data_IF_841925311851
#
_entry.id   IF_841925311851
#
_cell.length_a   1.000
_cell.length_b   1.000
_cell.length_c   1.000
_cell.angle_alpha   90.00
_cell.angle_beta   90.00
_cell.angle_gamma   90.00
#
_symmetry.space_group_name_H-M   'P 1'
#
loop_
_entity.id
_entity.type
_entity.pdbx_description
1 polymer ?
#
# COMPACT_ATOMS: atom_id res chain seq x y z
N UNK A 1 10.54 -9.08 5.32
CA UNK A 1 9.59 -8.44 3.71
C UNK A 1 8.25 -8.03 4.57
N UNK A 2 7.14 -9.41 4.92
CA UNK A 2 5.58 -9.36 5.34
C UNK A 2 6.10 -8.88 6.97
N UNK A 3 6.71 -9.62 7.35
CA UNK A 3 7.03 -9.07 8.93
C UNK A 3 7.43 -7.69 9.13
N UNK A 4 8.60 -7.13 8.43
CA UNK A 4 8.68 -5.63 8.44
C UNK A 4 7.91 -5.13 7.94
N UNK A 5 6.52 -5.38 7.10
CA UNK A 5 5.61 -4.89 6.79
C UNK A 5 4.25 -4.31 7.51
N UNK A 6 3.55 -5.74 8.30
CA UNK A 6 3.12 -5.71 9.11
C UNK A 6 3.48 -5.89 11.24
N UNK A 7 4.22 -5.87 10.95
CA UNK A 7 4.68 -5.94 12.44
C UNK A 7 3.96 -4.78 13.46
N UNK A 8 3.91 -5.18 14.88
CA UNK A 8 3.36 -4.47 15.49
C UNK A 8 3.85 -2.82 15.67
N UNK A 9 3.30 -2.18 14.99
CA UNK A 9 3.91 -0.54 14.78
C UNK A 9 3.48 0.16 16.04
N UNK A 10 4.15 -0.47 17.47
CA UNK A 10 4.51 0.23 18.73
C UNK A 10 4.53 1.85 18.65
N UNK A 11 3.33 3.16 18.23
CA UNK A 11 3.26 4.15 17.79
C UNK A 11 2.90 4.87 19.35
N UNK A 12 3.24 4.15 20.48
CA UNK A 12 3.02 4.67 21.75
C UNK A 12 3.89 6.67 21.91
N UNK A 13 4.27 6.91 21.41
CA UNK A 13 5.03 7.90 21.55
C UNK A 13 4.87 8.85 20.15
N UNK A 14 3.86 8.86 19.10
CA UNK A 14 3.63 10.02 18.29
C UNK A 14 5.07 11.06 18.15
N UNK A 15 4.94 11.57 18.55
CA UNK A 15 5.42 13.28 18.12
C UNK A 15 7.17 13.39 18.15
N UNK A 16 7.67 11.92 19.42
CA UNK A 16 9.01 12.40 19.27
C UNK A 16 9.73 10.93 18.23
N UNK A 17 8.69 10.43 17.62
CA UNK A 17 8.54 9.17 17.02
C UNK A 17 8.91 10.30 15.06
N UNK A 18 7.94 11.06 15.18
CA UNK A 18 7.67 12.03 13.82
C UNK A 18 8.81 12.36 13.73
N UNK A 19 9.48 13.56 15.12
CA UNK A 19 10.49 14.15 14.90
C UNK A 19 11.30 13.14 14.50
N UNK A 20 12.45 12.20 14.53
CA UNK A 20 13.05 11.44 14.27
C UNK A 20 12.73 10.87 13.08
N UNK A 21 11.88 10.71 12.51
CA UNK A 21 11.65 10.29 11.21
C UNK A 21 11.94 11.29 10.12
N UNK A 22 11.36 12.27 10.64
CA UNK A 22 11.89 13.52 9.65
C UNK A 22 12.85 13.72 9.75
N UNK A 23 13.82 13.63 11.03
CA UNK A 23 15.35 14.17 10.11
C UNK A 23 15.86 12.69 9.94
N UNK A 24 15.50 11.53 9.65
CA UNK A 24 15.86 10.57 8.83
C UNK A 24 15.36 10.88 7.10
N UNK A 25 14.33 11.48 6.72
CA UNK A 25 13.35 11.47 6.06
C UNK A 25 14.52 12.63 5.36
N UNK A 26 14.68 13.76 5.37
CA UNK A 26 15.69 14.90 5.18
C UNK A 26 17.36 14.59 4.59
N UNK A 27 17.60 13.32 5.12
CA UNK A 27 18.91 12.80 4.80
C UNK A 27 18.38 12.33 3.54
N UNK A 28 17.70 11.56 2.76
CA UNK A 28 17.23 11.36 1.69
C UNK A 28 17.33 11.90 0.67
N UNK A 29 18.35 11.96 -0.66
CA UNK A 29 18.63 12.91 -1.52
C UNK A 29 17.07 12.93 -2.18
N UNK A 30 15.82 13.68 -3.05
CA UNK A 30 15.17 13.57 -3.87
C UNK A 30 13.85 13.43 -3.08
N UNK A 31 13.78 12.88 -2.21
CA UNK A 31 12.70 12.61 -1.09
C UNK A 31 11.74 13.84 -0.97
N UNK A 32 10.62 14.45 -1.45
CA UNK A 32 9.92 15.33 -1.02
C UNK A 32 8.60 15.26 -0.14
N UNK A 33 8.69 16.18 0.66
CA UNK A 33 7.01 15.64 1.48
C UNK A 33 5.39 15.51 1.14
N UNK A 34 5.74 15.37 -0.09
CA UNK A 34 4.42 15.12 -1.25
C UNK A 34 4.24 13.29 -1.67
N UNK A 35 5.70 12.89 -1.58
CA UNK A 35 6.19 11.30 -1.56
C UNK A 35 5.53 10.57 -0.06
N UNK A 36 6.15 11.36 1.20
CA UNK A 36 5.35 11.08 2.43
C UNK A 36 4.12 11.37 2.34
N UNK A 37 3.32 12.31 2.40
CA UNK A 37 2.03 13.00 1.77
C UNK A 37 1.05 11.87 1.57
N UNK A 38 1.35 11.41 0.31
CA UNK A 38 1.21 10.73 -0.75
C UNK A 38 1.09 8.82 -0.16
N UNK A 39 1.56 8.62 0.58
CA UNK A 39 1.98 6.69 1.07
C UNK A 39 1.19 6.99 2.43
N UNK A 40 1.03 7.93 3.27
CA UNK A 40 0.23 8.20 4.26
C UNK A 40 -1.49 8.19 4.24
N UNK A 41 -1.61 8.68 2.85
CA UNK A 41 -2.99 8.92 2.17
C UNK A 41 -3.46 7.55 1.50
N UNK A 42 -2.37 6.57 0.95
CA UNK A 42 -2.85 5.44 0.51
C UNK A 42 -3.09 4.59 1.95
N UNK A 43 -2.26 4.40 3.18
CA UNK A 43 -2.18 3.93 4.12
C UNK A 43 -3.80 4.31 4.86
N UNK A 44 -4.01 5.22 4.85
CA UNK A 44 -5.28 5.71 5.36
C UNK A 44 -6.33 5.04 4.50
N UNK A 45 -6.16 5.10 3.04
CA UNK A 45 -7.60 4.73 2.32
C UNK A 45 -7.58 3.13 2.36
N UNK A 46 -6.34 2.53 2.24
CA UNK A 46 -6.02 1.06 2.55
C UNK A 46 -6.78 0.29 3.60
N UNK A 47 -6.71 0.73 5.02
CA UNK A 47 -7.06 0.62 6.25
C UNK A 47 -8.44 0.39 6.28
N UNK A 48 -8.99 2.04 5.67
CA UNK A 48 -10.49 1.75 5.71
C UNK A 48 -11.48 1.17 5.13
N UNK A 49 -11.08 0.64 3.77
CA UNK A 49 -11.70 0.22 2.78
C UNK A 49 -11.24 -1.57 3.65
N UNK A 50 -10.36 -1.64 4.14
CA UNK A 50 -10.42 -3.21 4.68
C UNK A 50 -11.08 -3.20 5.52
N UNK A 51 -11.17 -2.38 6.40
CA UNK A 51 -12.48 -2.27 7.48
C UNK A 51 -13.37 -2.22 6.80
N UNK A 52 -13.92 -1.90 6.10
CA UNK A 52 -15.11 -2.08 5.33
C UNK A 52 -15.06 -3.30 4.54
N UNK A 53 -14.28 -4.27 4.48
CA UNK A 53 -14.59 -5.47 4.05
C UNK A 53 -14.67 -6.44 4.85
N UNK A 54 -13.90 -6.43 5.62
CA UNK A 54 -13.76 -6.76 7.00
C UNK A 54 -15.33 -6.78 8.22
N UNK A 55 -15.86 -5.39 8.09
CA UNK A 55 -17.81 -5.39 8.00
C UNK A 55 -18.33 -6.37 7.64
N UNK A 56 -18.26 -6.26 6.20
CA UNK A 56 -19.15 -7.12 5.55
C UNK A 56 -18.72 -8.50 5.33
N UNK A 57 -17.86 -9.03 5.74
CA UNK A 57 -17.63 -10.49 5.86
C UNK A 57 -18.03 -10.90 7.52
N UNK A 58 -18.08 -9.80 8.71
CA UNK A 58 -18.82 -10.20 9.59
C UNK A 58 -20.17 -10.31 9.47
N UNK A 59 -20.77 -9.50 8.54
CA UNK A 59 -22.49 -9.40 8.47
C UNK A 59 -22.74 -10.75 7.86
N UNK A 60 -21.63 -11.09 6.62
CA UNK A 60 -22.01 -12.43 6.36
C UNK A 60 -21.75 -13.67 7.05
N UNK A 61 -21.20 -13.64 8.18
CA UNK A 61 -20.85 -14.57 9.38
C UNK A 61 -19.44 -15.29 8.60
N UNK A 62 -18.89 -15.11 7.64
CA UNK A 62 -17.81 -15.75 7.00
C UNK A 62 -17.13 -16.34 8.48
N UNK A 63 -16.67 -17.46 8.15
CA UNK A 63 -14.96 -18.10 9.25
C UNK A 63 -13.71 -17.35 8.72
N UNK A 64 -13.13 -17.97 9.84
CA UNK A 64 -12.12 -17.25 9.70
C UNK A 64 -10.84 -17.75 8.28
N UNK A 65 -11.44 -18.67 7.76
CA UNK A 65 -10.48 -19.51 6.55
C UNK A 65 -11.94 -19.33 5.26
N UNK A 66 -12.47 -18.02 5.69
CA UNK A 66 -13.39 -17.82 4.37
C UNK A 66 -12.53 -17.44 2.89
N UNK A 67 -13.53 -18.46 1.78
CA UNK A 67 -13.06 -18.57 0.02
C UNK A 67 -12.66 -17.04 -0.49
N UNK A 68 -12.42 -16.75 -1.56
CA UNK A 68 -12.14 -16.25 -2.57
C UNK A 68 -13.80 -15.80 -2.84
N UNK A 69 -14.53 -16.42 -3.06
CA UNK A 69 -15.66 -16.36 -3.53
C UNK A 69 -16.75 -15.33 -2.46
N UNK A 70 -16.63 -16.00 -1.44
CA UNK A 70 -17.03 -14.96 0.18
C UNK A 70 -15.99 -13.74 -0.04
N UNK A 71 -14.88 -13.88 0.13
CA UNK A 71 -14.25 -12.20 -0.45
C UNK A 71 -14.68 -11.26 -0.94
N UNK A 72 -14.47 -11.76 -2.21
CA UNK A 72 -15.40 -11.14 -3.68
C UNK A 72 -16.87 -10.51 -3.06
N UNK A 73 -17.71 -11.37 -2.94
CA UNK A 73 -18.84 -10.87 -1.97
C UNK A 73 -18.88 -10.03 -1.14
N UNK A 74 -18.15 -10.08 0.17
CA UNK A 74 -17.57 -8.72 1.10
C UNK A 74 -17.30 -7.70 0.11
N UNK A 75 -16.55 -7.45 -0.70
CA UNK A 75 -15.95 -6.50 -1.51
C UNK A 75 -17.08 -6.09 -2.50
N UNK A 76 -17.72 -6.22 -2.71
CA UNK A 76 -19.09 -5.68 -3.75
C UNK A 76 -19.93 -4.84 -2.78
N UNK A 77 -20.06 -5.49 -1.51
CA UNK A 77 -21.15 -5.28 -0.52
C UNK A 77 -20.79 -3.98 0.01
N UNK A 78 -18.99 -3.95 0.29
CA UNK A 78 -18.85 -2.68 0.86
C UNK A 78 -19.10 -1.33 -0.34
N UNK A 79 -19.75 -1.87 -1.45
CA UNK A 79 -19.51 -0.85 -2.74
C UNK A 79 -19.01 0.80 -2.90
N UNK A 80 -17.80 0.54 -2.94
CA UNK A 80 -16.90 1.41 -2.67
C UNK A 80 -15.77 1.28 -3.61
N UNK A 81 -16.23 1.26 -5.12
CA UNK A 81 -15.59 0.80 -6.58
C UNK A 81 -14.56 2.41 -6.37
N UNK A 82 -15.22 3.54 -6.22
CA UNK A 82 -14.28 4.90 -6.71
C UNK A 82 -13.38 4.91 -6.27
N UNK A 83 -13.35 4.47 -4.54
CA UNK A 83 -12.37 5.04 -3.47
C UNK A 83 -11.23 3.90 -4.07
N UNK A 84 -11.77 2.43 -4.45
CA UNK A 84 -10.67 1.81 -5.15
C UNK A 84 -10.32 1.79 -6.36
N UNK A 85 -10.82 2.48 -6.77
CA UNK A 85 -9.76 2.87 -8.29
C UNK A 85 -9.04 4.29 -7.44
N UNK A 86 -9.15 5.01 -6.79
CA UNK A 86 -8.72 5.93 -6.24
C UNK A 86 -7.36 5.09 -5.66
N UNK A 87 -7.30 4.40 -4.60
CA UNK A 87 -6.33 3.39 -4.23
C UNK A 87 -5.42 3.12 -5.08
N UNK A 88 -6.12 2.09 -6.18
CA UNK A 88 -4.92 1.61 -7.29
C UNK A 88 -4.28 2.92 -8.02
N UNK A 89 -4.85 4.04 -8.25
CA UNK A 89 -3.87 4.90 -8.59
C UNK A 89 -2.84 5.46 -7.73
N UNK A 90 -3.33 5.66 -6.40
CA UNK A 90 -2.40 6.14 -5.03
C UNK A 90 -1.20 4.95 -5.63
N UNK A 91 -1.50 3.68 -5.08
CA UNK A 91 -0.66 2.96 -5.27
C UNK A 91 0.87 3.09 -6.78
N UNK A 92 0.11 3.11 -7.99
CA UNK A 92 1.18 3.33 -9.08
C UNK A 92 1.61 5.15 -8.96
N UNK A 93 0.76 6.03 -8.38
CA UNK A 93 2.13 7.25 -8.34
C UNK A 93 2.86 7.20 -7.10
N UNK A 94 2.81 5.96 -6.37
CA UNK A 94 3.56 6.22 -5.19
C UNK A 94 4.62 5.12 -5.99
N UNK A 95 4.27 3.86 -6.66
CA UNK A 95 5.70 3.13 -7.35
C UNK A 95 6.51 3.45 -8.18
N UNK A 96 6.04 4.80 -8.46
CA UNK A 96 6.43 6.18 -9.72
C UNK A 96 7.31 6.57 -9.24
N UNK A 97 6.86 6.88 -7.63
CA UNK A 97 7.82 7.95 -6.91
C UNK A 97 9.23 7.25 -6.16
N UNK A 98 8.83 5.61 -5.55
CA UNK A 98 9.82 4.51 -5.84
C UNK A 98 10.93 4.84 -6.85
N UNK A 99 10.18 4.37 -8.24
CA UNK A 99 11.12 4.77 -9.38
C UNK A 99 11.73 5.34 -9.69
N UNK A 100 11.67 7.11 -9.23
CA UNK A 100 12.28 8.10 -9.07
C UNK A 100 13.33 8.34 -8.51
N UNK A 101 13.07 7.79 -6.92
CA UNK A 101 14.13 7.88 -5.99
C UNK A 101 15.11 6.70 -6.56
N UNK A 102 14.91 5.68 -6.92
CA UNK A 102 16.35 4.32 -7.03
C UNK A 102 16.54 4.58 -8.57
N UNK A 103 16.42 5.59 -9.28
CA UNK A 103 16.53 5.62 -10.12
C UNK A 103 18.61 7.24 -9.48
N UNK A 104 17.81 7.84 -8.58
CA UNK A 104 19.02 8.51 -7.99
C UNK A 104 20.13 7.64 -7.35
N UNK A 105 21.36 8.01 -8.29
CA UNK A 105 22.93 7.47 -7.72
C UNK A 105 22.97 7.59 -6.02
N UNK A 106 22.66 8.74 -5.56
CA UNK A 106 23.12 8.87 -4.31
C UNK A 106 21.92 8.72 -3.50
N UNK A 107 20.84 7.90 -4.06
CA UNK A 107 20.27 7.78 -2.72
C UNK A 107 20.97 6.27 -1.84
N UNK A 108 21.99 5.01 -2.80
CA UNK A 108 22.33 4.35 -2.54
C UNK A 108 23.33 4.78 -1.27
N UNK A 109 24.09 6.00 -2.29
CA UNK A 109 25.12 6.64 -0.78
C UNK A 109 24.18 6.95 0.69
N UNK A 110 23.45 7.67 0.22
CA UNK A 110 22.52 8.33 1.46
C UNK A 110 22.33 7.30 2.37
N UNK A 111 21.29 6.14 1.99
CA UNK A 111 21.15 4.88 2.77
C UNK A 111 22.54 3.87 3.45
N UNK A 112 23.74 4.45 2.57
CA UNK A 112 24.55 3.76 3.41
C UNK A 112 25.72 4.54 4.58
N UNK A 113 25.80 5.87 4.20
CA UNK A 113 25.66 6.87 5.40
C UNK A 113 24.92 6.93 6.26
N UNK A 114 23.85 6.99 6.48
CA UNK A 114 22.52 7.15 6.81
C UNK A 114 22.62 5.78 8.57
N UNK A 115 23.24 4.94 8.22
CA UNK A 115 22.77 3.41 8.83
C UNK A 115 23.42 3.76 10.39
N UNK A 116 24.41 4.84 10.84
CA UNK A 116 24.24 4.91 11.81
C UNK A 116 23.58 5.93 12.65
N UNK A 117 23.25 6.78 12.28
CA UNK A 117 22.76 8.37 12.69
C UNK A 117 20.91 7.02 13.01
N UNK A 118 20.56 6.12 12.16
CA UNK A 118 19.43 5.13 12.14
C UNK A 118 19.79 4.73 13.65
N UNK A 119 20.84 3.84 13.74
CA UNK A 119 21.22 2.73 15.28
C UNK A 119 20.88 4.12 16.20
N UNK A 120 21.65 5.44 16.41
CA UNK A 120 21.44 6.37 17.12
C UNK A 120 20.04 6.79 17.57
N UNK A 121 19.42 6.98 16.37
CA UNK A 121 17.64 7.23 16.56
C UNK A 121 16.44 6.01 17.24
N UNK A 122 17.23 4.83 16.93
CA UNK A 122 16.25 3.95 17.72
C UNK A 122 15.66 3.55 16.06
N UNK A 123 15.93 3.76 15.19
CA UNK A 123 15.70 3.66 13.64
C UNK A 123 16.25 2.44 12.71
N UNK A 124 17.27 1.73 13.37
CA UNK A 124 17.58 0.79 12.94
C UNK A 124 16.57 -0.33 11.66
N UNK A 125 15.74 -0.60 12.13
CA UNK A 125 14.33 -1.29 11.38
C UNK A 125 14.20 -0.66 10.00
N UNK A 126 13.50 0.55 10.78
CA UNK A 126 12.92 1.23 9.67
C UNK A 126 14.18 1.47 8.32
N UNK A 127 15.12 1.63 9.11
CA UNK A 127 16.59 2.11 7.79
C UNK A 127 16.77 1.20 7.01
N UNK A 128 16.58 -0.35 7.82
CA UNK A 128 16.84 -1.57 7.09
C UNK A 128 16.10 -1.97 6.37
N UNK A 129 14.58 -1.43 6.82
CA UNK A 129 13.67 -1.87 5.71
C UNK A 129 13.93 -0.80 4.30
N UNK A 130 13.82 0.41 4.60
CA UNK A 130 14.16 1.29 3.39
C UNK A 130 15.31 0.94 2.25
N UNK A 131 16.95 0.29 3.06
CA UNK A 131 17.52 -0.64 2.55
C UNK A 131 17.00 -2.07 1.74
N UNK A 132 16.22 -2.64 2.30
CA UNK A 132 15.92 -3.89 1.68
C UNK A 132 15.13 -3.36 0.18
N UNK A 133 14.31 -2.88 0.38
CA UNK A 133 13.27 -2.51 -0.32
C UNK A 133 13.88 -1.51 -1.59
N UNK A 134 14.74 -0.90 -1.43
CA UNK A 134 15.99 -0.15 -2.48
C UNK A 134 16.40 -1.30 -3.13
N UNK A 135 17.17 -1.89 -2.49
CA UNK A 135 17.80 -3.26 -3.16
C UNK A 135 17.01 -3.94 -4.19
N UNK A 136 15.77 -4.37 -3.57
CA UNK A 136 14.72 -5.19 -4.24
C UNK A 136 14.37 -4.52 -5.78
N UNK A 137 14.00 -3.35 -5.83
CA UNK A 137 14.04 -3.12 -6.79
C UNK A 137 14.95 -2.18 -8.28
N UNK A 138 15.91 -2.30 -7.34
CA UNK A 138 17.53 -2.10 -8.27
C UNK A 138 17.33 -2.80 -9.79
N UNK A 139 17.10 -4.15 -9.82
CA UNK A 139 16.82 -5.13 -10.62
C UNK A 139 15.83 -5.18 -11.74
N UNK A 140 15.15 -3.95 -11.47
CA UNK A 140 13.82 -4.16 -12.30
C UNK A 140 14.31 -2.71 -13.54
N UNK A 141 14.34 -3.56 -14.69
CA UNK A 141 15.19 -2.89 -15.67
C UNK A 141 14.04 -1.90 -16.41
N UNK A 142 12.83 -2.19 -16.20
CA UNK A 142 12.00 -1.55 -16.79
C UNK A 142 10.73 -0.95 -15.91
N UNK A 143 10.83 -0.42 -15.42
CA UNK A 143 9.81 0.19 -13.94
C UNK A 143 8.33 0.70 -14.65
N UNK A 144 8.39 1.60 -15.67
CA UNK A 144 7.23 2.35 -16.14
C UNK A 144 6.61 1.21 -16.41
N UNK A 145 6.60 -0.14 -17.01
CA UNK A 145 5.95 -1.10 -17.87
C UNK A 145 5.70 -2.03 -16.61
N UNK A 146 6.17 -2.56 -15.90
CA UNK A 146 6.25 -3.25 -14.61
C UNK A 146 4.80 -2.43 -13.91
N UNK A 147 4.86 -0.84 -13.67
CA UNK A 147 3.95 -0.41 -12.77
C UNK A 147 2.97 -0.16 -13.80
N UNK A 148 2.75 -0.20 -14.86
CA UNK A 148 1.40 -0.33 -15.29
C UNK A 148 1.06 -2.03 -15.44
N UNK A 149 1.58 -2.28 -15.82
CA UNK A 149 1.36 -3.96 -15.87
C UNK A 149 0.33 -4.40 -14.37
N UNK A 150 0.77 -3.55 -13.10
CA UNK A 150 0.51 -4.06 -11.81
C UNK A 150 -1.08 -2.98 -12.11
N UNK A 151 -1.36 -1.61 -12.77
CA UNK A 151 -2.08 -0.48 -12.49
C UNK A 151 -3.68 -1.39 -13.29
N UNK A 152 -2.85 -1.94 -14.64
CA UNK A 152 -3.95 -2.67 -15.55
C UNK A 152 -4.21 -4.20 -14.81
N UNK A 153 -3.75 -4.80 -14.17
CA UNK A 153 -4.40 -6.09 -13.88
C UNK A 153 -5.00 -5.80 -12.39
N UNK A 154 -4.86 -4.80 -11.35
CA UNK A 154 -5.85 -5.18 -10.62
C UNK A 154 -7.10 -4.21 -11.06
N UNK A 155 -6.92 -3.12 -11.85
CA UNK A 155 -8.24 -2.55 -12.52
C UNK A 155 -9.30 -3.73 -13.01
N UNK A 156 -8.44 -4.56 -14.00
CA UNK A 156 -9.12 -5.70 -14.62
C UNK A 156 -9.85 -6.40 -13.56
N UNK A 157 -9.20 -6.64 -12.20
CA UNK A 157 -10.02 -7.59 -11.25
C UNK A 157 -10.65 -6.57 -10.28
N UNK A 158 -10.94 -5.59 -10.37
CA UNK A 158 -11.57 -5.05 -9.33
C UNK A 158 -13.03 -5.04 -10.46
N UNK A 159 -12.88 -4.58 -11.83
CA UNK A 159 -13.96 -4.34 -12.73
C UNK A 159 -14.82 -6.24 -12.68
N UNK A 160 -14.29 -7.27 -13.09
CA UNK A 160 -14.45 -8.61 -12.66
C UNK A 160 -15.20 -8.32 -11.43
N UNK A 161 -14.62 -7.91 -10.66
CA UNK A 161 -15.45 -8.63 -8.84
C UNK A 161 -16.60 -7.84 -8.81
N UNK A 162 -16.67 -6.58 -9.52
CA UNK A 162 -17.77 -6.00 -9.55
C UNK A 162 -18.94 -6.37 -10.27
N UNK A 163 -18.67 -6.25 -11.78
CA UNK A 163 -19.08 -6.92 -13.09
C UNK A 163 -20.34 -8.43 -12.69
N UNK A 164 -19.75 -9.05 -11.58
CA UNK A 164 -20.45 -10.07 -11.06
C UNK A 164 -21.85 -10.21 -10.27
N UNK A 165 -21.99 -8.79 -9.96
CA UNK A 165 -22.78 -7.78 -8.78
C UNK A 165 -24.26 -7.71 -10.61
N UNK A 166 -23.89 -7.26 -10.97
CA UNK A 166 -24.67 -6.87 -12.45
C UNK A 166 -25.33 -7.83 -12.58
N UNK A 167 -25.05 -9.10 -13.03
CA UNK A 167 -25.35 -10.09 -13.26
C UNK A 167 -25.99 -10.92 -12.47
N UNK A 168 -25.91 -10.50 -10.90
CA UNK A 168 -26.52 -11.54 -10.29
C UNK A 168 -27.97 -10.68 -10.06
N UNK A 169 -27.62 -9.00 -9.54
CA UNK A 169 -29.34 -8.13 -10.47
C UNK A 169 -30.20 -8.60 -11.21
N UNK A 170 -29.30 -9.24 -12.61
CA UNK A 170 -30.36 -9.32 -13.52
C UNK A 170 -30.92 -10.70 -13.23
N UNK A 171 -30.17 -11.42 -12.90
CA UNK A 171 -30.50 -12.75 -12.44
C UNK A 171 -31.88 -13.00 -10.86
N UNK A 172 -32.10 -12.10 -10.74
CA UNK A 172 -32.95 -12.08 -9.18
C UNK A 172 -34.69 -12.30 -9.52
N UNK A 173 -35.59 -13.36 -9.63
CA UNK A 173 -36.84 -13.13 -9.92
C UNK A 173 -37.72 -11.89 -9.18
N UNK A 174 -38.31 -11.15 -9.73
CA UNK A 174 -39.60 -10.19 -9.09
C UNK A 174 -40.21 -10.74 -8.58
N UNK A 175 -39.79 -11.04 -7.24
CA UNK A 175 -40.95 -11.33 -5.78
C UNK A 175 -42.21 -10.32 -6.32
N UNK A 176 -43.16 -10.54 -6.78
CA UNK A 176 -44.38 -9.90 -6.31
C UNK A 176 -45.05 -11.06 -5.69
#
# INVERSE_FOLDING_TARGET
>A
FFTELYGPRDFSARDTQARRLHLLVQSFPGVVIRDVEQVLELLDLTNRLDDEVVEQLIALGAPLDFDMAMYERAYRLADNYADRVRQIELVRQSLYNVARLTRNPLMGIALDRTKGLADMLGMSDIHRFLRVGYKSVLPVRDMPRFIETIAVREMNRLDRIYADQLQQKKGAPSSA
#
